data_IF_105629138448
#
_entry.id   IF_105629138448
#
_cell.length_a   1.000
_cell.length_b   1.000
_cell.length_c   1.000
_cell.angle_alpha   90.00
_cell.angle_beta   90.00
_cell.angle_gamma   90.00
#
_symmetry.space_group_name_H-M   'P 1'
#
loop_
_entity.id
_entity.type
_entity.pdbx_description
1 polymer ?
#
# COMPACT_ATOMS: atom_id res chain seq x y z
N UNK A 1 -10.69 26.23 -3.11
CA UNK A 1 -10.77 25.34 -2.25
C UNK A 1 -12.74 24.88 -2.20
N UNK A 2 -12.46 23.71 -1.63
CA UNK A 2 -13.61 22.69 -1.88
C UNK A 2 -13.46 22.49 -0.39
N UNK A 3 -14.13 22.96 0.35
CA UNK A 3 -14.21 22.63 2.12
C UNK A 3 -14.53 20.99 2.03
N UNK A 4 -14.60 20.01 2.52
CA UNK A 4 -14.61 18.58 3.14
C UNK A 4 -15.33 18.50 4.43
N UNK A 5 -16.51 18.95 4.68
CA UNK A 5 -17.18 19.35 5.64
C UNK A 5 -17.60 17.42 6.43
N UNK A 6 -18.12 16.82 5.57
CA UNK A 6 -18.42 15.29 5.70
C UNK A 6 -18.09 14.44 4.70
N UNK A 7 -17.13 13.06 5.23
CA UNK A 7 -16.02 12.91 4.41
C UNK A 7 -16.60 11.07 4.74
N UNK A 8 -17.02 10.30 4.20
CA UNK A 8 -17.00 8.72 3.70
C UNK A 8 -15.80 8.11 3.92
N UNK A 9 -15.77 7.01 4.59
CA UNK A 9 -14.71 5.88 4.21
C UNK A 9 -15.16 5.12 3.51
N UNK A 10 -14.90 4.47 2.26
CA UNK A 10 -15.01 3.89 1.51
C UNK A 10 -14.08 2.50 2.04
N UNK A 11 -13.50 2.21 3.23
CA UNK A 11 -13.37 1.16 3.52
C UNK A 11 -13.99 0.41 4.88
N UNK A 12 -13.00 -0.23 5.64
CA UNK A 12 -13.09 -1.12 6.91
C UNK A 12 -12.32 -1.15 7.72
N UNK A 13 -12.12 -1.47 8.66
CA UNK A 13 -10.94 -1.94 10.05
C UNK A 13 -9.81 -0.92 10.29
N UNK A 14 -9.04 -1.32 10.39
CA UNK A 14 -8.02 -0.04 11.01
C UNK A 14 -7.77 0.79 9.98
N UNK A 15 -7.37 0.66 8.46
CA UNK A 15 -7.33 1.74 7.76
C UNK A 15 -8.73 3.21 7.85
N UNK A 16 -9.75 2.72 7.71
CA UNK A 16 -11.28 3.26 8.46
C UNK A 16 -10.95 4.14 9.50
N UNK A 17 -10.58 3.50 10.77
CA UNK A 17 -10.77 4.23 11.93
C UNK A 17 -9.34 4.95 11.50
N UNK A 18 -7.81 4.82 11.09
CA UNK A 18 -7.62 5.91 10.91
C UNK A 18 -7.66 7.38 10.28
N UNK A 19 -8.19 7.02 9.24
CA UNK A 19 -8.43 8.49 8.18
C UNK A 19 -9.74 8.90 9.45
N UNK A 20 -10.80 8.24 10.21
CA UNK A 20 -11.59 8.99 11.05
C UNK A 20 -10.89 9.89 11.91
N UNK A 21 -10.13 9.38 12.34
CA UNK A 21 -9.27 10.49 13.48
C UNK A 21 -8.05 11.14 13.10
N UNK A 22 -7.90 11.20 12.25
CA UNK A 22 -7.57 12.77 11.40
C UNK A 22 -8.36 13.79 10.62
N UNK A 23 -9.85 12.72 10.09
CA UNK A 23 -10.93 13.85 9.61
C UNK A 23 -11.29 14.68 10.89
N UNK A 24 -11.68 14.01 12.18
CA UNK A 24 -12.06 14.28 13.40
C UNK A 24 -11.33 15.56 13.95
N UNK A 25 -9.83 15.16 14.16
CA UNK A 25 -8.99 16.47 14.43
C UNK A 25 -9.01 17.65 13.51
N UNK A 26 -9.51 17.61 12.06
CA UNK A 26 -9.71 18.40 11.47
C UNK A 26 -11.57 19.20 11.87
N UNK A 27 -12.09 18.50 12.47
CA UNK A 27 -13.39 18.87 12.49
C UNK A 27 -14.62 18.65 11.26
N UNK A 28 -13.81 17.22 10.72
CA UNK A 28 -14.72 16.93 9.66
C UNK A 28 -16.02 16.25 9.85
N UNK A 29 -16.92 15.47 10.13
CA UNK A 29 -17.85 14.60 10.28
C UNK A 29 -17.78 13.34 9.71
N UNK A 30 -17.68 12.15 10.33
CA UNK A 30 -16.96 11.32 9.51
C UNK A 30 -17.91 10.03 9.20
N UNK A 31 -18.53 9.39 8.10
CA UNK A 31 -19.24 8.51 8.07
C UNK A 31 -18.55 6.80 7.61
N UNK A 32 -18.76 5.77 8.47
CA UNK A 32 -18.78 4.75 8.14
C UNK A 32 -19.23 3.72 7.20
N UNK A 33 -18.87 3.29 6.22
CA UNK A 33 -19.77 1.92 5.16
C UNK A 33 -19.61 0.66 6.18
N UNK A 34 -20.22 -0.14 6.25
CA UNK A 34 -20.41 -1.90 6.64
C UNK A 34 -20.93 -2.52 5.80
N UNK A 35 -20.00 -3.51 5.53
CA UNK A 35 -21.67 -4.98 5.21
C UNK A 35 -22.11 -6.02 6.36
N UNK A 36 -22.75 -6.67 6.33
CA UNK A 36 -23.83 -7.14 7.18
C UNK A 36 -22.71 -8.18 7.84
N UNK A 37 -21.40 -8.66 7.55
CA UNK A 37 -20.44 -9.74 8.46
C UNK A 37 -19.60 -8.93 8.72
N UNK A 38 -19.82 -7.18 8.63
CA UNK A 38 -18.79 -5.98 9.65
C UNK A 38 -19.33 -5.50 10.58
N UNK A 39 -20.90 -6.02 11.18
CA UNK A 39 -22.00 -4.98 11.42
C UNK A 39 -21.65 -5.01 13.19
N UNK A 40 -20.40 -5.47 13.61
CA UNK A 40 -19.72 -5.86 15.31
C UNK A 40 -18.50 -5.12 14.86
N UNK A 41 -17.91 -4.66 13.64
CA UNK A 41 -16.47 -4.06 13.37
C UNK A 41 -16.40 -2.47 14.17
N UNK A 42 -15.48 -2.55 14.61
CA UNK A 42 -14.75 -1.25 15.55
C UNK A 42 -14.91 -0.40 14.65
N UNK A 43 -14.57 -0.16 13.28
CA UNK A 43 -14.69 0.98 12.35
C UNK A 43 -16.46 1.48 11.99
N UNK A 44 -17.42 1.07 12.84
CA UNK A 44 -18.41 1.39 12.48
C UNK A 44 -19.15 2.24 13.75
N UNK A 45 -18.55 2.04 14.90
CA UNK A 45 -18.10 2.73 16.19
C UNK A 45 -17.87 3.80 16.23
N UNK A 46 -17.01 3.99 15.17
CA UNK A 46 -15.48 5.01 15.36
C UNK A 46 -16.17 6.79 14.35
N UNK A 47 -17.07 5.62 13.75
CA UNK A 47 -17.90 7.28 12.88
C UNK A 47 -18.88 7.92 13.43
N UNK A 48 -19.24 8.55 12.94
CA UNK A 48 -20.26 9.93 14.21
C UNK A 48 -21.22 9.24 13.22
N UNK A 49 -21.48 8.85 12.14
CA UNK A 49 -22.80 8.44 10.87
C UNK A 49 -22.12 6.37 10.96
N UNK A 50 -22.85 5.59 10.51
CA UNK A 50 -22.63 4.28 9.86
C UNK A 50 -24.21 3.76 9.08
N UNK A 51 -23.59 3.11 7.80
CA UNK A 51 -24.57 2.69 6.86
C UNK A 51 -24.43 1.49 6.35
N UNK A 52 -24.96 0.30 6.46
CA UNK A 52 -25.21 -0.73 5.75
C UNK A 52 -25.21 -0.91 4.24
N UNK A 53 -24.01 -1.62 3.46
CA UNK A 53 -23.88 -1.78 2.22
C UNK A 53 -23.83 -3.10 1.52
N UNK A 54 -24.25 -3.27 0.61
CA UNK A 54 -24.31 -4.45 -0.21
C UNK A 54 -25.67 -5.25 0.72
N UNK A 55 -25.72 -6.71 0.48
CA UNK A 55 -25.99 -7.88 0.53
C UNK A 55 -25.71 -8.82 1.81
N UNK A 56 -26.22 -9.75 2.88
CA UNK A 56 -25.98 -10.45 3.55
C UNK A 56 -25.07 -11.25 2.50
N UNK A 57 -24.03 -12.31 3.08
CA UNK A 57 -23.11 -13.29 2.10
C UNK A 57 -22.68 -13.01 0.79
N UNK A 58 -22.52 -11.33 0.56
CA UNK A 58 -21.41 -10.40 -0.20
C UNK A 58 -20.32 -9.85 0.08
N UNK A 59 -19.57 -9.87 1.39
CA UNK A 59 -19.12 -9.04 2.19
C UNK A 59 -18.05 -8.20 0.98
N UNK A 60 -17.47 -8.96 0.48
CA UNK A 60 -16.17 -8.23 -0.51
C UNK A 60 -16.74 -7.08 -1.81
N UNK A 61 -18.42 -8.08 -2.09
CA UNK A 61 -18.90 -7.40 -3.27
C UNK A 61 -19.41 -5.88 -2.54
N UNK A 62 -19.97 -6.02 -1.32
CA UNK A 62 -20.12 -4.60 -0.67
C UNK A 62 -19.60 -3.10 -0.63
N UNK A 63 -17.91 -3.51 -0.73
CA UNK A 63 -17.12 -2.66 -0.77
C UNK A 63 -16.96 -2.28 -1.88
N UNK A 64 -17.13 -3.28 -2.84
CA UNK A 64 -16.38 -2.91 -4.60
C UNK A 64 -18.16 -2.28 -4.87
N UNK A 65 -19.15 -2.14 -4.43
CA UNK A 65 -20.33 -1.45 -5.01
C UNK A 65 -20.13 0.01 -5.32
N UNK A 66 -19.51 0.54 -6.69
CA UNK A 66 -19.53 1.94 -7.02
C UNK A 66 -20.40 2.61 -6.80
N UNK A 67 -21.62 1.85 -7.73
CA UNK A 67 -23.21 2.75 -7.63
C UNK A 67 -24.09 2.69 -6.42
N UNK A 68 -23.70 2.02 -5.32
CA UNK A 68 -24.36 1.83 -4.17
C UNK A 68 -23.56 3.01 -3.08
N UNK A 69 -22.28 3.09 -3.24
CA UNK A 69 -21.45 3.45 -2.51
C UNK A 69 -21.93 4.99 -2.53
N UNK A 70 -21.44 5.91 -4.08
CA UNK A 70 -21.70 6.81 -4.32
C UNK A 70 -23.54 7.35 -4.13
N UNK A 71 -24.26 6.52 -4.17
CA UNK A 71 -25.82 7.10 -3.97
C UNK A 71 -26.02 7.25 -2.22
N UNK A 72 -25.19 6.25 -1.74
CA UNK A 72 -25.28 6.35 -0.20
C UNK A 72 -24.65 7.80 0.28
N UNK A 73 -23.37 8.04 -0.25
CA UNK A 73 -22.72 9.14 0.23
C UNK A 73 -23.60 10.50 -0.56
N UNK A 74 -24.35 10.56 -1.30
CA UNK A 74 -25.53 11.75 -2.06
C UNK A 74 -26.40 11.83 -1.04
N UNK A 75 -27.15 10.25 -1.02
CA UNK A 75 -28.32 10.28 0.38
C UNK A 75 -28.16 11.24 1.80
N UNK A 76 -27.01 11.11 1.96
CA UNK A 76 -26.48 11.22 3.17
C UNK A 76 -25.86 12.68 3.51
N UNK A 77 -25.44 13.71 2.16
CA UNK A 77 -24.33 14.96 2.30
C UNK A 77 -23.10 14.67 2.06
N UNK A 78 -22.85 13.22 2.10
CA UNK A 78 -21.30 13.54 1.77
C UNK A 78 -20.84 14.22 1.02
N UNK A 79 -19.82 15.15 1.11
CA UNK A 79 -18.59 16.14 -0.02
C UNK A 79 -17.54 15.61 -0.26
N UNK A 80 -16.91 14.76 0.61
CA UNK A 80 -15.80 13.86 0.46
C UNK A 80 -15.63 12.31 1.07
N UNK A 81 -14.79 11.80 -0.01
CA UNK A 81 -15.02 9.92 0.15
C UNK A 81 -13.38 9.96 0.31
N UNK A 82 -12.61 8.97 1.17
CA UNK A 82 -11.59 8.46 1.23
C UNK A 82 -11.65 7.24 1.03
N UNK A 83 -10.76 6.13 0.18
CA UNK A 83 -11.03 5.31 -0.20
C UNK A 83 -10.28 4.06 0.25
N UNK A 84 -9.25 4.91 1.28
CA UNK A 84 -8.04 3.96 2.28
C UNK A 84 -7.23 3.50 1.01
N UNK A 85 -6.52 2.04 1.52
CA UNK A 85 -6.18 1.19 0.87
C UNK A 85 -6.61 -0.12 0.19
N UNK A 86 -6.58 -1.32 -0.86
CA UNK A 86 -7.41 -1.92 -1.62
C UNK A 86 -8.88 -1.67 -1.89
N UNK A 87 -9.12 -2.26 -2.09
CA UNK A 87 -10.70 -2.19 -2.58
C UNK A 87 -10.89 -1.14 -3.91
N UNK A 88 -11.73 -0.25 -3.74
CA UNK A 88 -11.67 0.73 -4.67
C UNK A 88 -10.88 1.81 -4.87
N UNK A 89 -9.74 2.02 -4.05
CA UNK A 89 -8.38 2.73 -3.65
C UNK A 89 -7.75 3.24 -4.83
N UNK A 90 -7.67 1.45 -5.94
CA UNK A 90 -6.85 2.33 -7.48
C UNK A 90 -8.03 2.28 -8.51
N UNK A 91 -8.97 2.05 -8.12
CA UNK A 91 -10.39 2.38 -9.26
C UNK A 91 -10.65 3.67 -9.81
N UNK A 92 -9.97 3.51 -10.78
CA UNK A 92 -10.24 5.20 -11.64
C UNK A 92 -11.84 5.43 -12.05
N UNK A 93 -12.65 4.01 -11.61
CA UNK A 93 -13.85 4.48 -12.64
C UNK A 93 -14.84 4.54 -11.31
N UNK A 94 -14.62 4.49 -9.74
CA UNK A 94 -15.15 4.97 -8.78
C UNK A 94 -14.72 6.28 -8.53
N UNK A 95 -13.25 6.83 -8.62
CA UNK A 95 -13.08 8.21 -8.44
C UNK A 95 -13.53 9.28 -9.65
N UNK A 96 -13.82 8.57 -10.73
CA UNK A 96 -14.92 9.39 -11.74
C UNK A 96 -16.29 9.30 -11.64
N UNK A 97 -16.58 8.61 -10.80
CA UNK A 97 -18.26 8.40 -10.18
C UNK A 97 -18.10 9.25 -8.96
N UNK A 98 -17.40 9.37 -8.07
CA UNK A 98 -17.31 10.32 -7.07
C UNK A 98 -17.39 11.81 -7.79
N UNK A 99 -16.64 12.17 -8.34
CA UNK A 99 -16.32 13.62 -9.14
C UNK A 99 -17.83 13.61 -10.15
N UNK A 100 -18.92 12.83 -10.61
CA UNK A 100 -19.78 12.98 -11.42
C UNK A 100 -20.70 13.42 -10.74
N UNK A 101 -20.79 12.33 -9.21
CA UNK A 101 -21.37 13.05 -8.05
C UNK A 101 -20.74 13.98 -7.48
N UNK A 102 -20.15 15.22 -7.79
CA UNK A 102 -19.72 16.46 -7.34
C UNK A 102 -19.23 15.89 -5.86
N UNK A 103 -18.61 14.81 -5.69
CA UNK A 103 -17.82 13.99 -4.29
C UNK A 103 -16.54 14.41 -4.65
N UNK A 104 -15.72 15.04 -3.58
CA UNK A 104 -14.09 14.96 -3.68
C UNK A 104 -13.59 13.70 -3.41
N UNK A 105 -12.94 13.09 -4.52
CA UNK A 105 -12.12 11.75 -4.00
C UNK A 105 -10.92 12.39 -3.63
N UNK A 106 -10.68 11.73 -2.74
CA UNK A 106 -9.09 11.50 -1.38
C UNK A 106 -8.32 11.17 -2.05
N UNK A 107 -7.74 11.40 -3.11
CA UNK A 107 -6.86 10.15 -3.97
C UNK A 107 -5.90 11.27 -5.12
N UNK A 108 -5.44 10.67 -5.85
CA UNK A 108 -4.97 10.97 -7.46
C UNK A 108 -6.14 10.99 -8.11
N UNK A 109 -6.45 12.14 -9.08
CA UNK A 109 -6.95 12.18 -10.44
C UNK A 109 -6.97 10.80 -11.19
N UNK A 110 -8.08 11.00 -11.71
CA UNK A 110 -8.70 9.77 -12.77
C UNK A 110 -7.68 9.51 -13.71
N UNK A 111 -7.20 9.99 -14.10
CA UNK A 111 -5.82 10.04 -15.10
C UNK A 111 -4.40 9.06 -14.89
N UNK A 112 -4.36 10.03 -13.64
CA UNK A 112 -3.23 8.73 -12.46
C UNK A 112 -3.57 7.93 -12.54
N UNK A 113 -4.82 7.43 -11.73
CA UNK A 113 -5.15 6.15 -11.64
C UNK A 113 -4.73 5.31 -12.74
N UNK A 114 -5.76 5.67 -14.24
CA UNK A 114 -5.58 4.93 -14.79
C UNK A 114 -4.02 4.84 -15.31
N UNK A 115 -3.19 5.68 -15.48
CA UNK A 115 -1.81 5.34 -15.85
C UNK A 115 -0.90 4.40 -14.92
N UNK A 116 -0.48 4.79 -13.74
CA UNK A 116 -0.29 4.26 -12.93
C UNK A 116 -0.77 2.53 -12.60
N UNK A 117 -2.06 2.08 -12.78
CA UNK A 117 -2.86 0.78 -12.77
C UNK A 117 -2.05 0.15 -13.61
N UNK A 118 -1.97 1.52 -15.16
CA UNK A 118 -0.94 -0.49 -16.17
C UNK A 118 0.42 -0.31 -16.28
N UNK A 119 0.85 -1.40 -15.76
CA UNK A 119 2.02 -1.60 -15.32
C UNK A 119 3.15 -1.41 -16.69
N UNK A 120 2.73 -1.42 -18.11
CA UNK A 120 3.88 -1.15 -19.16
C UNK A 120 3.68 0.68 -19.53
N UNK A 121 2.18 1.53 -19.26
CA UNK A 121 2.43 3.00 -18.93
C UNK A 121 2.94 3.65 -17.78
N UNK A 122 3.15 2.80 -16.46
CA UNK A 122 3.77 3.01 -15.67
C UNK A 122 5.62 3.27 -15.58
N UNK A 123 6.11 2.40 -16.54
CA UNK A 123 7.40 1.74 -17.15
C UNK A 123 7.41 3.00 -17.99
N UNK A 124 6.94 3.27 -18.65
CA UNK A 124 7.15 4.27 -19.71
C UNK A 124 7.08 5.59 -19.24
N UNK A 125 6.48 5.78 -18.25
CA UNK A 125 6.40 7.08 -17.45
C UNK A 125 7.82 6.92 -16.31
N UNK A 126 8.37 6.36 -15.76
CA UNK A 126 9.83 5.91 -15.14
C UNK A 126 10.78 5.67 -15.98
N UNK A 127 10.65 5.40 -17.27
CA UNK A 127 11.64 5.47 -18.83
C UNK A 127 11.62 7.50 -18.96
N UNK A 128 10.77 7.84 -18.95
CA UNK A 128 10.15 9.47 -19.73
C UNK A 128 11.21 10.42 -18.59
N UNK A 129 10.63 9.90 -17.26
CA UNK A 129 11.33 10.42 -16.24
C UNK A 129 13.23 10.54 -16.25
N UNK A 130 13.57 9.02 -16.67
CA UNK A 130 15.31 8.89 -16.79
C UNK A 130 15.19 7.94 -15.29
N UNK A 131 14.51 7.38 -15.11
CA UNK A 131 14.79 6.27 -14.07
C UNK A 131 14.33 4.52 -14.69
N UNK A 132 16.31 4.51 -13.55
CA UNK A 132 16.25 2.68 -14.41
C UNK A 132 14.91 2.06 -14.46
N UNK A 133 14.46 1.40 -15.00
CA UNK A 133 14.00 0.12 -14.93
C UNK A 133 14.75 -1.21 -15.15
N UNK A 134 14.04 -2.24 -15.13
CA UNK A 134 15.00 -3.64 -14.76
C UNK A 134 14.49 -3.98 -16.39
N UNK A 135 15.81 -4.35 -16.98
CA UNK A 135 16.06 -4.91 -18.37
C UNK A 135 14.62 -6.25 -18.14
N UNK A 136 14.33 -6.34 -19.64
CA UNK A 136 13.45 -7.21 -19.84
C UNK A 136 12.85 -7.27 -21.09
N UNK A 137 12.10 -7.83 -21.39
CA UNK A 137 11.45 -8.33 -22.85
C UNK A 137 10.09 -7.06 -22.53
N UNK A 138 10.09 -5.82 -23.81
CA UNK A 138 9.82 -5.43 -24.17
C UNK A 138 7.83 -5.40 -24.26
N UNK A 139 7.40 -6.59 -24.78
CA UNK A 139 6.04 -7.34 -25.28
C UNK A 139 6.34 -8.82 -24.28
N UNK A 140 5.24 -9.44 -24.27
CA UNK A 140 5.02 -10.92 -23.97
C UNK A 140 5.24 -11.64 -24.69
N UNK A 141 6.60 -12.63 -24.11
CA UNK A 141 7.14 -13.64 -24.87
C UNK A 141 6.03 -14.29 -25.74
N UNK A 142 6.09 -14.87 -26.79
CA UNK A 142 5.47 -15.79 -27.73
C UNK A 142 5.84 -17.03 -27.90
N UNK A 143 7.12 -17.98 -27.21
CA UNK A 143 7.38 -18.93 -26.69
C UNK A 143 8.64 -19.38 -26.33
N UNK A 144 9.31 -20.61 -26.07
CA UNK A 144 10.32 -20.87 -25.81
C UNK A 144 11.53 -19.91 -26.26
N UNK A 145 11.47 -20.39 -28.09
CA UNK A 145 13.09 -20.11 -27.87
C UNK A 145 13.03 -18.16 -28.52
N UNK A 146 11.59 -17.11 -28.20
CA UNK A 146 12.10 -15.87 -27.76
C UNK A 146 12.62 -15.88 -26.49
N UNK A 147 11.82 -16.38 -25.38
CA UNK A 147 12.05 -16.44 -24.07
C UNK A 147 13.68 -16.90 -23.66
N UNK A 148 14.09 -17.90 -24.71
CA UNK A 148 15.64 -18.43 -24.21
C UNK A 148 16.44 -16.83 -25.11
N UNK A 149 16.21 -16.65 -26.05
CA UNK A 149 16.93 -15.57 -26.79
C UNK A 149 16.99 -14.36 -25.57
N UNK A 150 15.79 -13.86 -25.24
CA UNK A 150 15.79 -12.88 -24.29
C UNK A 150 17.17 -13.12 -22.61
N UNK A 151 16.68 -14.42 -22.61
CA UNK A 151 17.17 -14.54 -21.31
C UNK A 151 18.63 -14.85 -21.10
N UNK A 152 18.96 -15.19 -22.38
CA UNK A 152 20.48 -15.20 -22.99
C UNK A 152 21.12 -13.78 -23.12
N UNK A 153 20.37 -12.84 -23.56
CA UNK A 153 20.70 -11.39 -23.68
C UNK A 153 20.89 -10.87 -22.00
N UNK A 154 19.82 -11.11 -21.17
CA UNK A 154 19.83 -10.49 -19.55
C UNK A 154 20.84 -11.19 -18.88
N UNK A 155 21.54 -12.17 -19.63
CA UNK A 155 22.27 -12.92 -18.54
C UNK A 155 21.45 -13.60 -17.36
N UNK A 156 21.73 -14.80 -17.02
CA UNK A 156 21.52 -15.58 -15.80
C UNK A 156 21.16 -15.16 -14.55
N UNK A 157 20.31 -15.38 -13.50
CA UNK A 157 19.07 -16.01 -13.77
C UNK A 157 18.21 -14.57 -13.94
N UNK A 158 17.27 -15.24 -14.75
CA UNK A 158 15.98 -14.44 -15.50
C UNK A 158 14.73 -15.06 -14.77
N UNK A 159 13.23 -13.65 -14.73
CA UNK A 159 12.03 -14.18 -14.00
C UNK A 159 10.94 -13.99 -14.94
N UNK A 160 10.43 -15.07 -14.67
CA UNK A 160 9.18 -15.13 -15.78
C UNK A 160 7.85 -14.54 -14.98
N UNK A 161 7.11 -13.48 -15.20
CA UNK A 161 5.94 -12.83 -14.89
C UNK A 161 4.72 -12.88 -15.46
N UNK A 162 3.90 -13.07 -15.21
CA UNK A 162 2.67 -13.17 -15.77
C UNK A 162 2.30 -11.50 -16.11
N UNK A 163 1.50 -11.37 -17.25
CA UNK A 163 1.55 -10.00 -17.51
C UNK A 163 0.24 -9.22 -16.62
N UNK A 164 -0.72 -9.53 -16.42
CA UNK A 164 -1.99 -9.39 -15.44
C UNK A 164 -1.23 -10.03 -13.82
N UNK A 165 -0.53 -10.48 -13.49
CA UNK A 165 -0.06 -10.81 -12.49
C UNK A 165 0.35 -9.49 -11.32
N UNK A 166 -0.23 -10.06 -9.73
CA UNK A 166 0.06 -9.24 -9.06
C UNK A 166 0.54 -10.00 -8.07
N UNK A 167 0.66 -9.71 -7.01
CA UNK A 167 1.08 -9.73 -5.20
C UNK A 167 1.92 -11.03 -5.60
N UNK A 168 2.97 -11.58 -6.28
CA UNK A 168 3.55 -12.61 -6.40
C UNK A 168 3.07 -13.76 -7.17
N UNK A 169 1.79 -14.09 -7.49
CA UNK A 169 1.49 -14.95 -8.37
C UNK A 169 1.74 -14.83 -10.33
N UNK A 170 2.14 -16.09 -10.50
CA UNK A 170 2.74 -16.36 -11.57
C UNK A 170 4.12 -15.71 -12.21
N UNK A 171 5.01 -15.68 -11.09
CA UNK A 171 6.41 -15.39 -11.08
C UNK A 171 6.83 -16.78 -10.85
N UNK A 172 8.24 -17.10 -11.53
CA UNK A 172 8.94 -18.23 -11.74
C UNK A 172 10.35 -17.55 -11.95
N UNK A 173 11.42 -18.12 -10.90
CA UNK A 173 12.56 -17.37 -11.19
C UNK A 173 13.14 -19.02 -11.78
N UNK A 174 13.97 -18.51 -13.03
CA UNK A 174 14.78 -19.78 -13.79
C UNK A 174 16.44 -19.14 -13.61
N UNK A 175 16.93 -20.29 -13.09
CA UNK A 175 19.01 -19.93 -13.12
C UNK A 175 19.17 -20.59 -14.45
N UNK A 176 19.01 -21.29 -15.39
CA UNK A 176 19.56 -21.72 -15.95
C UNK A 176 18.57 -22.12 -17.48
N UNK A 177 19.30 -22.30 -18.53
CA UNK A 177 18.86 -22.48 -20.10
C UNK A 177 17.64 -23.87 -20.13
N UNK A 178 18.21 -24.68 -18.24
CA UNK A 178 17.22 -26.25 -18.73
C UNK A 178 16.52 -25.91 -17.21
N UNK A 179 15.85 -25.00 -17.12
CA UNK A 179 14.80 -25.05 -16.10
C UNK A 179 13.82 -24.27 -17.20
N UNK A 180 14.22 -23.37 -17.98
CA UNK A 180 13.53 -22.42 -18.73
C UNK A 180 12.05 -22.92 -19.33
N UNK A 181 11.97 -23.70 -20.18
CA UNK A 181 10.91 -24.88 -20.59
C UNK A 181 9.73 -25.06 -19.59
N UNK A 182 10.14 -25.56 -18.79
CA UNK A 182 9.13 -25.81 -17.87
C UNK A 182 8.32 -24.55 -16.98
N UNK A 183 9.48 -23.86 -16.46
CA UNK A 183 9.23 -22.80 -16.19
C UNK A 183 8.05 -21.86 -17.06
N UNK A 184 8.46 -21.74 -17.91
CA UNK A 184 7.69 -21.11 -19.35
C UNK A 184 6.02 -21.70 -19.11
N UNK A 185 6.21 -23.08 -19.27
CA UNK A 185 4.84 -23.48 -19.59
C UNK A 185 3.80 -23.39 -18.10
N UNK A 186 4.97 -23.47 -17.17
CA UNK A 186 4.39 -23.62 -16.37
C UNK A 186 3.33 -21.78 -15.58
N UNK A 187 4.15 -21.38 -15.83
CA UNK A 187 3.94 -19.66 -16.07
C UNK A 187 3.11 -19.13 -16.83
N UNK A 188 2.73 -19.67 -18.27
CA UNK A 188 1.52 -19.80 -19.09
C UNK A 188 0.35 -20.21 -18.34
N UNK A 189 0.55 -21.66 -18.37
CA UNK A 189 -0.60 -22.18 -17.51
C UNK A 189 -1.52 -21.68 -16.57
N UNK A 190 -0.35 -21.25 -15.20
CA UNK A 190 -1.24 -20.70 -13.94
C UNK A 190 -1.38 -19.08 -14.40
N UNK A 191 -1.36 -18.39 -15.27
CA UNK A 191 -1.35 -17.12 -16.00
C UNK A 191 -2.38 -17.26 -16.74
N UNK A 192 -2.72 -17.86 -17.68
CA UNK A 192 -4.22 -18.16 -18.03
C UNK A 192 -5.47 -18.73 -17.22
N UNK A 193 -5.04 -19.80 -16.29
CA UNK A 193 -6.20 -19.96 -15.56
C UNK A 193 -6.46 -18.40 -14.26
N UNK A 194 -5.51 -18.04 -13.96
CA UNK A 194 -5.59 -17.08 -12.31
C UNK A 194 -6.37 -15.33 -12.99
N UNK A 195 -5.92 -15.78 -14.69
CA UNK A 195 -5.79 -14.24 -14.96
C UNK A 195 -6.70 -13.86 -16.28
N UNK A 196 -6.76 -14.98 -17.15
CA UNK A 196 -7.48 -15.65 -18.58
C UNK A 196 -6.59 -15.27 -19.70
N UNK A 197 -5.46 -14.90 -19.37
CA UNK A 197 -4.25 -14.68 -20.34
C UNK A 197 -3.11 -15.37 -20.42
N UNK A 198 -2.22 -16.24 -20.84
CA UNK A 198 -1.13 -16.58 -21.02
C UNK A 198 -0.01 -15.99 -20.92
N UNK A 199 -0.90 -14.58 -21.03
CA UNK A 199 0.97 -13.48 -21.78
C UNK A 199 2.01 -13.61 -20.34
N UNK A 200 3.01 -14.09 -20.73
CA UNK A 200 4.23 -13.77 -19.55
C UNK A 200 5.22 -12.98 -20.50
N UNK A 201 5.96 -12.00 -19.38
CA UNK A 201 7.12 -11.36 -19.58
C UNK A 201 8.30 -12.10 -19.09
N UNK A 202 9.76 -11.66 -19.68
CA UNK A 202 10.66 -12.36 -19.26
C UNK A 202 11.63 -10.37 -18.54
N UNK A 203 12.27 -10.78 -17.29
CA UNK A 203 12.88 -9.71 -16.56
C UNK A 203 14.01 -10.14 -15.89
N UNK A 204 15.38 -9.89 -15.93
CA UNK A 204 16.36 -9.67 -14.60
C UNK A 204 15.98 -10.11 -13.64
N UNK A 205 16.36 -10.88 -13.12
CA UNK A 205 16.01 -11.20 -11.82
C UNK A 205 17.42 -11.00 -10.75
N UNK A 206 17.11 -9.82 -9.63
CA UNK A 206 18.11 -9.47 -8.60
C UNK A 206 18.36 -10.49 -7.63
N UNK A 207 19.28 -11.26 -7.38
CA UNK A 207 19.75 -12.03 -6.78
C UNK A 207 19.07 -11.90 -5.08
N UNK A 208 19.99 -10.66 -4.89
CA UNK A 208 19.83 -9.80 -3.34
C UNK A 208 19.29 -8.96 -3.45
N UNK A 209 18.18 -8.39 -3.48
CA UNK A 209 17.25 -7.29 -4.07
C UNK A 209 16.46 -7.20 -2.65
N UNK A 210 16.77 -5.78 -2.63
CA UNK A 210 16.13 -5.01 -1.02
C UNK A 210 14.79 -4.11 -2.05
N UNK A 211 13.59 -4.21 -1.04
CA UNK A 211 12.22 -3.66 -1.80
C UNK A 211 12.37 -1.91 -0.77
N UNK A 212 12.90 -1.11 -1.54
CA UNK A 212 13.00 0.08 -0.98
C UNK A 212 11.64 0.81 -1.80
N UNK A 213 11.16 2.00 -1.24
CA UNK A 213 10.21 2.70 -1.82
C UNK A 213 9.93 3.83 -0.86
N UNK A 214 9.55 5.08 -1.48
CA UNK A 214 9.71 6.66 -1.10
C UNK A 214 8.01 6.78 -1.61
N UNK A 215 7.47 7.46 -0.11
CA UNK A 215 6.72 8.52 0.13
C UNK A 215 6.44 9.60 -0.30
N UNK A 216 5.80 9.73 -1.38
CA UNK A 216 5.41 10.82 -2.36
C UNK A 216 3.73 11.21 -1.23
N UNK A 217 3.86 13.10 -1.26
CA UNK A 217 2.84 13.62 -1.32
C UNK A 217 2.69 14.71 -2.59
N UNK A 218 1.91 15.13 -3.19
CA UNK A 218 1.79 16.13 -4.23
C UNK A 218 0.38 16.96 -3.61
N UNK A 219 0.28 18.25 -4.11
CA UNK A 219 -1.06 19.61 -4.05
C UNK A 219 -1.70 19.11 -5.43
N UNK A 220 -2.64 19.88 -5.69
CA UNK A 220 -3.63 20.13 -6.51
C UNK A 220 -2.80 21.41 -7.78
N UNK A 221 -1.52 21.87 -7.44
CA UNK A 221 -1.09 23.51 -8.06
C UNK A 221 0.24 22.59 -8.35
N UNK A 222 0.86 21.07 -7.98
CA UNK A 222 1.95 20.73 -8.93
C UNK A 222 3.20 21.08 -7.63
N UNK A 223 3.02 21.94 -6.74
CA UNK A 223 4.13 21.51 -5.91
C UNK A 223 4.04 19.58 -5.17
N UNK A 224 5.12 18.98 -5.18
CA UNK A 224 5.83 17.52 -4.87
C UNK A 224 6.78 17.86 -3.69
N UNK A 225 6.24 16.65 -2.85
CA UNK A 225 7.64 16.59 -1.90
C UNK A 225 7.76 15.03 -1.23
N UNK A 226 8.57 14.71 -1.41
CA UNK A 226 8.54 13.19 -0.64
C UNK A 226 9.17 13.06 0.90
N UNK A 227 8.62 11.92 1.53
CA UNK A 227 8.87 11.75 3.12
C UNK A 227 9.61 10.77 3.51
N UNK A 228 10.70 10.44 2.60
CA UNK A 228 11.78 9.76 2.84
C UNK A 228 11.01 8.17 2.58
N UNK A 229 12.04 7.30 2.46
CA UNK A 229 12.18 5.93 1.62
C UNK A 229 11.77 4.90 3.16
N UNK A 230 11.20 3.73 2.64
CA UNK A 230 11.05 2.51 3.50
C UNK A 230 11.99 1.53 2.76
N UNK A 231 11.95 0.36 4.26
CA UNK A 231 12.60 -0.68 3.28
C UNK A 231 11.66 -1.75 3.99
N UNK A 232 11.24 -2.59 2.94
CA UNK A 232 9.60 -3.26 3.05
C UNK A 232 10.50 -5.05 2.73
N UNK A 233 12.02 -5.49 3.03
CA UNK A 233 12.59 -6.41 2.50
C UNK A 233 11.98 -7.48 2.84
N UNK A 234 11.62 -7.24 4.31
CA UNK A 234 11.30 -8.56 5.06
C UNK A 234 9.83 -8.99 4.49
N UNK A 235 9.66 -10.21 3.82
CA UNK A 235 8.62 -10.34 2.99
C UNK A 235 8.26 -11.51 3.28
N UNK A 236 7.12 -12.49 3.21
CA UNK A 236 7.16 -13.65 3.34
C UNK A 236 5.69 -14.09 2.17
N UNK A 237 6.23 -15.08 1.28
CA UNK A 237 5.45 -14.94 0.09
C UNK A 237 5.12 -13.66 -0.64
N UNK A 238 6.11 -13.00 -0.97
CA UNK A 238 6.09 -11.89 -1.72
C UNK A 238 5.05 -10.52 -0.91
N UNK A 239 4.46 -10.88 0.01
CA UNK A 239 3.28 -10.74 1.38
C UNK A 239 4.58 -9.69 2.27
N UNK A 240 4.29 -8.10 2.78
CA UNK A 240 5.16 -7.55 3.66
C UNK A 240 4.73 -8.07 4.94
N UNK A 241 5.65 -7.78 5.42
CA UNK A 241 5.95 -8.09 7.42
C UNK A 241 6.03 -7.72 7.78
N UNK A 242 7.60 -7.32 8.06
CA UNK A 242 8.27 -5.82 8.71
C UNK A 242 8.63 -4.70 7.46
N UNK A 243 8.18 -3.60 7.98
CA UNK A 243 8.71 -2.33 7.35
C UNK A 243 9.65 -1.54 8.16
N UNK A 244 10.48 -1.01 7.83
CA UNK A 244 11.32 0.10 8.64
C UNK A 244 11.26 1.49 7.99
N UNK A 245 11.56 2.10 8.60
CA UNK A 245 11.61 3.83 8.06
C UNK A 245 12.74 4.23 9.02
N UNK A 246 13.96 5.16 8.44
CA UNK A 246 14.69 5.04 7.12
C UNK A 246 14.95 4.06 7.34
N UNK A 247 15.74 3.23 5.60
CA UNK A 247 16.08 1.88 5.54
C UNK A 247 17.66 1.96 5.91
N UNK A 248 17.60 0.71 6.88
CA UNK A 248 19.10 0.28 7.19
C UNK A 248 20.19 0.15 6.57
N UNK A 249 21.27 0.70 6.85
CA UNK A 249 22.28 0.43 5.54
C UNK A 249 22.67 0.60 4.57
N UNK A 250 21.11 1.76 4.27
CA UNK A 250 21.12 2.16 2.98
C UNK A 250 22.19 3.02 2.80
N UNK A 251 23.33 3.47 2.01
CA UNK A 251 24.04 4.39 1.56
C UNK A 251 23.28 5.55 1.16
N UNK A 252 24.25 6.67 2.18
CA UNK A 252 23.56 8.01 1.64
C UNK A 252 22.86 8.76 0.38
N UNK A 253 24.13 8.73 -0.59
CA UNK A 253 24.05 8.82 -1.72
C UNK A 253 22.96 8.09 -2.73
N UNK A 254 22.63 6.78 -2.53
CA UNK A 254 21.80 5.74 -3.06
C UNK A 254 20.39 6.42 -2.36
N UNK A 255 20.26 6.53 -1.27
CA UNK A 255 19.19 7.52 -0.82
C UNK A 255 18.72 8.39 -1.67
N UNK A 256 19.27 9.17 -1.72
CA UNK A 256 18.87 10.50 -2.03
C UNK A 256 19.05 10.43 -3.51
N UNK A 257 19.56 9.41 -3.92
CA UNK A 257 19.12 9.30 -5.74
C UNK A 257 17.82 8.42 -5.97
N UNK A 258 17.37 7.56 -4.72
CA UNK A 258 15.92 7.11 -5.06
C UNK A 258 15.03 7.72 -4.74
N UNK A 259 15.41 8.96 -3.89
CA UNK A 259 14.48 9.96 -3.30
C UNK A 259 14.05 11.02 -4.59
N UNK A 260 14.88 11.26 -5.23
CA UNK A 260 15.21 12.15 -6.10
C UNK A 260 14.41 11.24 -7.61
N UNK A 261 14.79 10.46 -7.86
CA UNK A 261 14.15 9.05 -8.96
C UNK A 261 12.32 9.36 -8.67
N UNK A 262 11.75 9.30 -7.66
CA UNK A 262 10.89 8.86 -6.73
C UNK A 262 9.63 10.47 -7.01
N UNK A 263 10.50 11.46 -6.93
CA UNK A 263 10.43 13.01 -7.70
C UNK A 263 10.55 13.38 -9.13
N UNK A 264 11.23 12.48 -9.57
CA UNK A 264 11.19 12.76 -11.02
C UNK A 264 10.13 12.09 -11.53
N UNK A 265 9.58 10.83 -11.20
CA UNK A 265 8.56 10.33 -11.57
C UNK A 265 7.26 10.61 -10.89
N UNK A 266 7.07 11.66 -9.58
CA UNK A 266 5.80 12.22 -9.83
C UNK A 266 5.84 13.57 -10.56
N UNK A 267 6.64 14.48 -11.03
CA UNK A 267 6.97 15.36 -11.54
C UNK A 267 6.45 15.33 -12.66
N UNK A 268 7.04 13.50 -13.67
CA UNK A 268 6.73 13.80 -14.63
C UNK A 268 5.34 12.97 -14.98
N UNK A 269 4.18 12.53 -14.02
CA UNK A 269 3.00 12.29 -13.42
C UNK A 269 2.11 13.28 -13.37
N UNK A 270 2.77 14.33 -12.94
CA UNK A 270 1.79 15.83 -12.66
C UNK A 270 1.36 15.19 -11.29
N UNK A 271 2.22 14.25 -10.19
CA UNK A 271 1.48 13.21 -9.27
C UNK A 271 0.64 14.15 -8.19
N UNK A 272 -0.70 14.01 -8.25
CA UNK A 272 -1.74 14.89 -7.02
C UNK A 272 -1.90 13.50 -5.95
N UNK A 273 -1.93 14.30 -4.50
CA UNK A 273 -2.42 13.28 -2.92
C UNK A 273 -0.86 12.40 -2.70
N UNK A 274 -1.28 11.62 -1.74
CA UNK A 274 -0.41 10.62 -1.55
C UNK A 274 0.06 9.24 -2.27
N UNK A 275 1.13 9.07 -2.77
CA UNK A 275 1.11 7.54 -3.27
C UNK A 275 2.80 7.28 -2.92
N UNK A 276 3.18 5.96 -3.36
CA UNK A 276 4.86 5.35 -2.93
C UNK A 276 5.24 4.93 -4.46
N UNK A 277 6.39 5.48 -4.85
CA UNK A 277 7.06 4.72 -5.83
C UNK A 277 7.87 3.04 -4.91
N UNK A 278 7.99 2.38 -5.52
CA UNK A 278 8.50 1.01 -5.35
C UNK A 278 9.70 1.18 -6.51
N UNK A 279 11.48 0.66 -5.29
CA UNK A 279 12.17 0.16 -6.28
C UNK A 279 12.64 -0.88 -5.46
N UNK A 280 13.08 -2.03 -6.13
CA UNK A 280 14.55 -2.73 -6.30
C UNK A 280 16.12 -2.42 -6.07
N UNK A 281 16.39 -2.36 -5.11
CA UNK A 281 17.87 -1.66 -5.10
C UNK A 281 18.82 -3.41 -5.23
N UNK A 282 19.72 -3.40 -5.99
CA UNK A 282 20.58 -4.83 -5.39
C UNK A 282 21.54 -4.25 -4.17
N UNK A 283 21.60 -5.10 -3.53
CA UNK A 283 22.47 -5.12 -2.38
C UNK A 283 23.83 -5.21 -2.47
N UNK A 284 24.15 -5.86 -3.90
CA UNK A 284 25.69 -5.50 -4.05
C UNK A 284 26.51 -4.67 -4.50
N UNK A 285 25.45 -4.23 -5.66
CA UNK A 285 26.07 -2.92 -6.24
C UNK A 285 25.50 -1.56 -6.10
N UNK A 286 24.37 -1.81 -5.28
CA UNK A 286 23.68 -0.51 -5.02
C UNK A 286 22.92 0.01 -5.97
N UNK A 287 23.21 -0.43 -7.46
CA UNK A 287 21.66 -0.28 -8.00
C UNK A 287 20.70 -0.50 -7.95
N UNK A 288 19.87 0.67 -8.15
CA UNK A 288 18.34 0.59 -7.79
C UNK A 288 17.24 0.86 -9.45
N UNK A 289 16.36 0.21 -9.41
CA UNK A 289 15.41 -0.31 -10.27
C UNK A 289 13.81 0.31 -10.08
N UNK A 290 12.63 1.17 -11.10
CA UNK A 290 11.68 1.35 -10.67
C UNK A 290 10.50 -0.55 -11.10
N UNK A 291 9.75 -0.32 -9.89
CA UNK A 291 8.82 -1.13 -9.93
C UNK A 291 7.84 -0.90 -10.38
N UNK A 292 6.84 0.08 -9.34
CA UNK A 292 5.77 0.29 -9.50
C UNK A 292 5.63 1.94 -8.65
N UNK A 293 4.55 2.23 -9.02
CA UNK A 293 3.51 3.81 -8.13
C UNK A 293 2.55 2.67 -7.52
N UNK A 294 2.47 2.97 -6.19
CA UNK A 294 0.79 2.64 -5.67
C UNK A 294 0.20 4.12 -5.45
N UNK A 295 -0.49 4.65 -6.05
CA UNK A 295 -1.59 5.66 -6.37
C UNK A 295 -2.03 5.88 -5.29
N UNK A 296 -2.11 5.46 -3.74
CA UNK A 296 -2.92 5.49 -2.72
C UNK A 296 -1.92 5.69 -1.36
N UNK A 297 -2.28 5.56 -0.08
CA UNK A 297 -1.73 5.57 0.76
C UNK A 297 -1.47 3.81 1.12
N UNK A 298 -0.38 3.72 1.93
CA UNK A 298 0.03 2.10 1.81
C UNK A 298 -0.45 1.71 3.35
N UNK A 299 -0.32 0.59 3.88
CA UNK A 299 -0.41 -0.47 5.00
C UNK A 299 0.79 0.44 5.98
N UNK A 300 1.87 0.65 5.39
CA UNK A 300 3.01 0.44 6.20
C UNK A 300 3.32 1.99 6.25
N UNK A 301 2.65 3.49 5.74
CA UNK A 301 2.51 4.74 5.84
C UNK A 301 2.86 4.99 7.39
N UNK A 302 2.74 4.25 8.38
CA UNK A 302 2.95 4.47 9.46
C UNK A 302 4.32 4.64 10.54
N UNK A 303 5.28 4.16 9.44
CA UNK A 303 6.56 4.00 9.93
C UNK A 303 7.37 5.23 9.02
N UNK A 304 6.71 5.77 8.04
CA UNK A 304 6.93 7.54 7.61
C UNK A 304 7.03 8.21 8.93
N UNK A 305 5.09 8.30 9.30
CA UNK A 305 4.99 9.14 9.99
C UNK A 305 5.50 9.37 11.33
N UNK A 306 6.00 8.24 11.96
CA UNK A 306 6.85 8.24 12.96
C UNK A 306 7.99 8.67 12.95
N UNK A 307 9.04 8.64 11.90
CA UNK A 307 9.95 9.21 11.72
C UNK A 307 9.89 10.74 11.20
N UNK A 308 8.70 11.08 10.87
CA UNK A 308 8.66 12.73 10.17
C UNK A 308 7.96 13.37 11.41
N UNK A 309 6.92 12.95 11.94
CA UNK A 309 5.79 13.55 12.27
C UNK A 309 4.64 14.16 11.63
N UNK A 310 5.00 13.77 10.61
CA UNK A 310 3.31 14.06 9.73
C UNK A 310 2.68 13.01 9.45
N UNK A 311 1.74 13.08 9.48
CA UNK A 311 0.37 12.56 9.79
C UNK A 311 0.03 13.03 8.12
N UNK A 312 0.21 11.81 7.46
CA UNK A 312 0.25 12.10 5.88
C UNK A 312 -1.46 11.76 5.78
N UNK A 313 -2.03 11.44 6.26
CA UNK A 313 -3.90 11.72 6.35
C UNK A 313 -4.20 12.40 6.60
N UNK A 314 -3.68 13.41 7.37
CA UNK A 314 -4.27 14.51 7.58
C UNK A 314 -3.97 15.54 6.30
N UNK A 315 -2.72 15.34 5.30
CA UNK A 315 -1.98 15.88 4.73
C UNK A 315 -2.85 15.63 3.66
N UNK A 316 -3.55 14.36 3.23
CA UNK A 316 -3.89 13.87 1.95
C UNK A 316 -5.53 14.89 2.27
N UNK A 317 -6.27 14.43 3.16
CA UNK A 317 -7.62 15.56 3.33
C UNK A 317 -7.84 17.00 2.76
N UNK A 318 -6.45 17.34 3.49
CA UNK A 318 -5.90 19.02 3.57
C UNK A 318 -5.72 19.31 1.40
N UNK A 319 -5.00 18.70 1.24
CA UNK A 319 -4.53 18.77 -0.54
C UNK A 319 -5.80 18.47 -1.33
N UNK A 320 -6.58 17.60 -0.85
CA UNK A 320 -7.68 17.26 -1.45
C UNK A 320 -8.89 18.25 -1.24
N UNK A 321 -8.53 19.13 -0.66
CA UNK A 321 -9.37 20.53 -0.31
C UNK A 321 -9.07 22.27 -0.90
N UNK A 322 -8.07 21.43 -1.62
CA UNK A 322 -7.48 22.77 -2.65
C UNK A 322 -5.94 23.48 -2.00
N UNK A 323 -5.70 22.92 -0.19
CA UNK A 323 -4.76 23.32 0.10
C UNK A 323 -3.20 23.45 -0.79
N UNK A 324 -2.46 24.41 -0.85
CA UNK A 324 -0.81 23.91 -0.91
C UNK A 324 -0.09 23.30 -0.16
N UNK A 325 0.92 22.89 -0.49
CA UNK A 325 1.93 22.20 0.52
C UNK A 325 2.42 23.22 0.85
N UNK A 326 2.56 24.37 0.69
CA UNK A 326 3.23 25.30 1.97
C UNK A 326 2.03 26.32 2.26
N UNK A 327 0.90 25.73 2.41
CA UNK A 327 -0.03 26.68 3.65
C UNK A 327 0.33 26.18 4.94
N UNK A 328 -0.19 27.04 5.69
CA UNK A 328 0.40 27.23 7.24
C UNK A 328 -0.40 25.15 7.79
N UNK A 329 -1.37 25.32 7.24
CA UNK A 329 -2.07 23.96 7.96
C UNK A 329 -1.44 22.66 7.18
N UNK A 330 -0.61 22.65 6.09
CA UNK A 330 -0.27 21.85 5.26
C UNK A 330 1.42 21.32 5.86
N UNK A 331 2.68 22.65 5.97
CA UNK A 331 3.21 22.81 6.61
C UNK A 331 4.86 22.18 5.81
N UNK A 332 4.25 21.61 4.53
CA UNK A 332 5.33 20.83 3.98
C UNK A 332 5.97 21.56 2.25
N UNK A 333 6.09 23.00 2.29
CA UNK A 333 6.11 24.27 1.54
C UNK A 333 7.70 23.74 0.69
N UNK A 334 8.76 23.55 1.75
CA UNK A 334 10.17 23.34 1.40
C UNK A 334 10.64 21.97 1.52
N UNK A 335 10.78 21.31 1.00
CA UNK A 335 11.50 19.85 0.81
C UNK A 335 12.69 19.71 1.87
N UNK A 336 13.39 20.64 1.92
CA UNK A 336 14.76 20.76 2.82
C UNK A 336 14.35 20.93 4.41
N UNK A 337 13.42 21.48 4.64
CA UNK A 337 12.42 21.74 6.18
C UNK A 337 12.13 20.49 6.41
N UNK A 338 11.89 19.27 5.81
CA UNK A 338 11.56 18.01 6.39
C UNK A 338 12.39 16.97 6.88
N UNK A 339 12.46 16.97 7.89
CA UNK A 339 13.51 15.79 8.74
C UNK A 339 12.91 14.76 9.11
N UNK A 340 13.92 13.93 9.33
CA UNK A 340 13.54 12.24 9.31
C UNK A 340 13.93 12.83 11.14
N UNK A 341 13.50 11.73 11.87
CA UNK A 341 14.23 11.78 13.47
C UNK A 341 14.38 10.27 13.85
N UNK A 342 15.32 9.78 14.23
CA UNK A 342 15.56 8.07 14.68
C UNK A 342 15.09 7.32 13.61
N UNK A 343 14.37 6.14 14.56
CA UNK A 343 14.06 5.55 13.59
C UNK A 343 12.56 4.25 14.06
N UNK A 344 11.52 3.59 12.83
CA UNK A 344 10.82 3.42 13.44
C UNK A 344 10.78 1.90 12.42
N UNK A 345 9.78 0.59 12.92
CA UNK A 345 9.91 -0.08 12.72
C UNK A 345 8.07 -1.04 12.87
N UNK A 346 7.32 -1.17 11.53
CA UNK A 346 6.08 -1.78 11.96
C UNK A 346 6.29 -3.59 11.46
N UNK A 347 5.48 -3.94 12.46
CA UNK A 347 4.94 -5.28 12.39
C UNK A 347 3.36 -5.13 12.14
N UNK A 348 3.11 -6.41 11.50
CA UNK A 348 1.79 -6.60 10.75
C UNK A 348 1.43 -8.10 11.57
N UNK A 349 0.26 -7.70 12.55
CA UNK A 349 0.03 -8.93 13.82
C UNK A 349 -1.07 -9.57 12.91
N UNK A 350 -1.45 -10.73 12.39
CA UNK A 350 -1.72 -11.58 11.62
C UNK A 350 -2.40 -12.57 12.27
N UNK A 351 -4.08 -13.42 11.73
CA UNK A 351 -4.68 -14.50 12.28
C UNK A 351 -4.16 -15.48 11.14
N UNK A 352 -2.99 -15.97 11.45
CA UNK A 352 -2.36 -16.97 10.47
C UNK A 352 -1.76 -18.18 11.51
N UNK A 353 -1.78 -19.31 10.70
CA UNK A 353 -1.15 -20.71 11.87
C UNK A 353 0.35 -21.37 11.02
N UNK A 354 0.89 -20.56 12.39
CA UNK A 354 2.63 -21.27 11.68
C UNK A 354 2.81 -22.79 11.54
N UNK A 355 1.94 -23.01 12.14
CA UNK A 355 2.13 -25.00 12.07
C UNK A 355 1.42 -25.83 10.90
N UNK A 356 0.85 -25.03 10.46
CA UNK A 356 -0.26 -25.07 8.99
C UNK A 356 0.45 -24.39 8.18
N UNK A 357 1.63 -23.78 7.64
CA UNK A 357 2.67 -23.17 6.70
C UNK A 357 1.95 -21.82 6.83
N UNK A 358 1.25 -21.06 7.75
CA UNK A 358 0.94 -19.69 7.77
C UNK A 358 -0.45 -19.49 6.95
N UNK A 359 -1.31 -20.54 6.74
CA UNK A 359 -2.91 -20.51 6.72
C UNK A 359 -3.30 -19.51 7.65
N UNK A 360 -4.72 -18.28 6.83
CA UNK A 360 -5.45 -17.76 7.89
C UNK A 360 -6.01 -18.65 8.85
N UNK A 361 -6.42 -18.18 9.50
CA UNK A 361 -6.96 -18.83 11.12
C UNK A 361 -7.80 -17.58 11.39
N UNK A 362 -9.23 -18.65 11.62
CA UNK A 362 -10.47 -18.06 11.57
C UNK A 362 -11.23 -18.47 12.61
N UNK A 363 -11.69 -17.34 13.42
CA UNK A 363 -12.87 -17.65 14.68
C UNK A 363 -13.57 -16.77 15.73
N UNK A 364 -13.53 -16.72 17.06
CA UNK A 364 -13.86 -15.69 17.86
C UNK A 364 -12.97 -15.89 18.84
N UNK A 365 -12.35 -14.46 19.08
CA UNK A 365 -11.32 -14.01 20.10
C UNK A 365 -11.61 -14.38 21.63
N UNK A 366 -10.89 -14.99 22.02
CA UNK A 366 -11.51 -15.03 23.63
C UNK A 366 -10.57 -14.03 24.34
N UNK A 367 -9.62 -13.97 24.42
CA UNK A 367 -8.69 -12.92 25.01
C UNK A 367 -7.91 -11.97 23.97
N UNK A 368 -8.47 -10.45 23.87
CA UNK A 368 -7.62 -10.07 23.34
C UNK A 368 -6.50 -8.65 24.85
N UNK A 369 -5.31 -8.94 24.48
CA UNK A 369 -4.20 -7.08 25.15
C UNK A 369 -3.37 -7.02 24.23
N UNK A 370 -3.39 -5.81 23.97
CA UNK A 370 -2.40 -5.29 23.46
C UNK A 370 -1.09 -4.74 24.04
N UNK A 371 -0.22 -4.51 23.91
CA UNK A 371 1.27 -4.01 24.71
C UNK A 371 0.78 -2.25 24.43
N UNK A 372 0.84 -1.42 25.67
CA UNK A 372 1.61 -0.07 25.18
C UNK A 372 3.09 0.26 25.83
N UNK A 373 2.69 1.54 26.15
CA UNK A 373 4.34 2.07 26.63
C UNK A 373 5.13 3.21 25.47
N UNK A 374 5.91 3.71 25.92
CA UNK A 374 6.65 4.79 25.19
C UNK A 374 7.39 4.48 23.97
N UNK A 375 7.47 4.77 23.00
CA UNK A 375 7.47 4.60 21.06
C UNK A 375 6.72 3.82 20.92
N UNK A 376 4.93 3.03 21.32
CA UNK A 376 4.20 2.33 20.60
C UNK A 376 3.26 2.48 20.23
N UNK A 377 2.95 2.59 18.98
CA UNK A 377 1.90 2.94 18.20
C UNK A 377 1.32 1.39 17.88
N UNK A 378 -0.28 1.77 18.04
CA UNK A 378 -1.31 0.49 17.58
C UNK A 378 -2.22 1.09 16.52
N UNK A 379 -2.24 0.28 15.46
CA UNK A 379 -3.40 0.57 14.73
C UNK A 379 -4.19 -0.66 14.58
N UNK A 380 -4.89 -0.87 15.18
CA UNK A 380 -6.23 -1.49 15.44
C UNK A 380 -7.47 -1.73 14.73
N UNK A 381 -7.92 -3.06 14.11
CA UNK A 381 -9.15 -2.78 13.07
C UNK A 381 -9.89 -3.73 13.99
N UNK A 382 -10.51 -4.86 13.85
CA UNK A 382 -11.34 -5.77 14.62
C UNK A 382 -10.40 -6.73 15.43
N UNK A 383 -9.73 -5.90 16.26
CA UNK A 383 -9.35 -6.48 17.01
C UNK A 383 -9.48 -6.29 18.91
N UNK A 384 -10.01 -6.91 19.40
CA UNK A 384 -11.01 -6.97 20.68
C UNK A 384 -11.57 -8.26 21.12
N UNK A 385 -11.69 -8.61 22.54
CA UNK A 385 -12.18 -9.87 22.94
C UNK A 385 -13.75 -10.09 22.62
N UNK A 386 -14.08 -11.02 22.11
CA UNK A 386 -15.38 -11.54 21.57
C UNK A 386 -15.00 -11.30 20.30
N UNK A 387 -14.36 -10.15 19.52
CA UNK A 387 -14.60 -10.38 18.02
C UNK A 387 -14.40 -11.19 17.02
N UNK A 388 -15.33 -11.65 15.95
CA UNK A 388 -14.91 -12.64 15.02
C UNK A 388 -13.91 -12.58 13.85
N UNK A 389 -13.11 -13.86 13.88
CA UNK A 389 -12.25 -13.16 12.51
C UNK A 389 -12.75 -14.06 11.70
N UNK A 390 -13.59 -13.25 10.66
CA UNK A 390 -13.94 -14.18 9.25
C UNK A 390 -13.00 -14.27 7.83
N UNK A 391 -13.04 -15.33 7.10
CA UNK A 391 -12.54 -15.90 6.12
C UNK A 391 -12.96 -15.42 5.32
N UNK A 392 -13.44 -13.84 5.36
CA UNK A 392 -13.61 -12.51 3.90
C UNK A 392 -12.78 -11.85 3.35
N UNK A 393 -12.38 -11.43 4.84
CA UNK A 393 -11.19 -10.39 4.76
C UNK A 393 -9.68 -10.33 4.84
N UNK A 394 -8.51 -9.91 5.13
CA UNK A 394 -7.57 -9.71 4.97
C UNK A 394 -7.35 -10.35 7.20
N UNK A 395 -6.44 -10.98 7.09
CA UNK A 395 -6.11 -11.71 8.33
C UNK A 395 -5.39 -10.69 9.39
N UNK A 396 -5.11 -9.46 9.04
CA UNK A 396 -4.55 -8.25 9.71
C UNK A 396 -5.52 -7.91 10.58
N UNK A 397 -5.35 -8.38 12.10
CA UNK A 397 -5.58 -8.15 13.70
C UNK A 397 -5.09 -6.35 14.00
N UNK A 398 -3.79 -5.94 13.74
CA UNK A 398 -3.44 -4.90 14.38
C UNK A 398 -1.81 -4.71 13.51
N UNK A 399 -1.98 -3.70 13.07
CA UNK A 399 -0.24 -3.03 12.88
C UNK A 399 0.14 -2.54 14.24
N UNK A 400 1.82 -3.20 14.84
CA UNK A 400 2.47 -2.58 15.84
C UNK A 400 3.42 -1.73 15.22
N UNK A 401 3.36 -0.28 15.66
CA UNK A 401 4.55 0.74 14.84
C UNK A 401 5.45 0.78 15.95
N UNK A 402 6.64 0.46 15.85
CA UNK A 402 7.88 1.07 17.15
C UNK A 402 8.37 2.15 16.73
N UNK A 403 8.55 3.24 17.30
CA UNK A 403 9.48 4.50 17.54
C UNK A 403 10.84 4.28 18.46
N UNK A 404 11.93 4.37 17.55
CA UNK A 404 13.01 5.08 18.85
C UNK A 404 14.30 5.68 18.23
N UNK A 405 15.01 5.86 18.61
CA UNK A 405 16.26 6.82 18.51
C UNK A 405 17.45 6.26 17.21
N UNK A 406 17.28 4.57 17.73
CA UNK A 406 18.19 3.80 16.34
C UNK A 406 17.16 2.42 16.30
N UNK A 407 17.29 1.86 15.14
CA UNK A 407 16.69 0.76 15.14
C UNK A 407 16.71 -0.18 15.54
N UNK A 408 17.91 -0.05 16.37
CA UNK A 408 18.16 -1.25 17.83
C UNK A 408 17.26 -0.59 18.69
N UNK A 409 16.73 0.25 18.92
CA UNK A 409 16.03 0.96 20.09
C UNK A 409 14.43 0.45 19.70
N UNK A 410 13.97 0.95 18.46
CA UNK A 410 13.07 0.56 17.78
C UNK A 410 12.68 -1.08 17.76
N UNK A 411 13.14 -2.10 17.61
CA UNK A 411 13.53 -3.01 17.54
C UNK A 411 13.62 -4.24 18.86
N UNK A 412 13.90 -3.08 19.55
CA UNK A 412 14.04 -3.33 21.13
C UNK A 412 12.21 -3.10 22.14
N UNK A 413 11.64 -1.78 21.42
CA UNK A 413 10.41 -1.94 21.87
C UNK A 413 9.30 -2.49 20.65
N UNK A 414 10.18 -2.76 20.22
CA UNK A 414 8.58 -3.79 19.13
C UNK A 414 8.26 -5.36 19.43
N UNK A 415 9.71 -5.88 19.76
CA UNK A 415 10.19 -7.42 20.65
C UNK A 415 9.56 -7.35 22.07
N UNK A 416 9.66 -6.42 22.64
CA UNK A 416 8.88 -6.23 23.86
C UNK A 416 7.21 -6.63 24.04
N UNK A 417 7.03 -5.36 22.76
CA UNK A 417 5.49 -4.49 22.46
C UNK A 417 4.80 -6.58 22.14
N UNK A 418 5.62 -7.01 21.15
CA UNK A 418 4.85 -8.40 20.41
C UNK A 418 4.99 -9.54 21.69
N UNK A 419 5.75 -9.64 22.76
CA UNK A 419 5.80 -10.36 23.99
C UNK A 419 4.78 -10.47 24.46
N UNK A 420 4.49 -9.18 25.51
CA UNK A 420 3.10 -8.62 25.51
C UNK A 420 2.31 -9.03 25.48
N UNK A 421 1.90 -9.11 24.09
CA UNK A 421 0.41 -9.20 23.60
C UNK A 421 -0.26 -10.80 24.08
N UNK A 422 -1.48 -10.72 24.52
CA UNK A 422 -2.25 -12.02 24.48
C UNK A 422 -3.51 -12.55 23.81
N UNK A 423 -2.93 -13.27 22.80
CA UNK A 423 -4.42 -13.81 21.66
C UNK A 423 -4.71 -14.84 21.52
N UNK A 424 -6.25 -15.19 21.67
CA UNK A 424 -6.58 -16.63 21.75
C UNK A 424 -7.56 -16.80 21.64
N UNK A 425 -8.10 -17.84 21.24
CA UNK A 425 -9.05 -18.02 20.29
C UNK A 425 -9.34 -18.14 18.93
N UNK A 426 -7.50 -17.53 18.36
CA UNK A 426 -7.51 -17.69 16.76
C UNK A 426 -5.69 -17.90 16.97
N UNK A 427 -5.01 -18.63 15.83
CA UNK A 427 -3.76 -18.51 15.65
C UNK A 427 -3.07 -17.24 15.39
N UNK A 428 -1.77 -16.60 15.63
CA UNK A 428 -1.22 -15.75 15.65
C UNK A 428 0.33 -15.79 15.15
#
# INVERSE_FOLDING_TARGET
MRPITKLLVANRSEIAIRVFRSAHELGIRTVAIYAHEDRFALHRFKADEAYLVGKPGEPIRSYLDIDGIVALAKAHGVDGIHPGYGFLSENPEFAAACGKAGITFVGPRVELLQTLGDKTAARDLAHKAGVPILAGSAKPVVGHADALKIAKELGWPVILKAAHGGGGRGMRVVRGEDELAVALESAQRESKTAFGSAAVFVEKFIQRARHIEVQLLGDLHGNLVHLFERDCSVQRRHQKVVELAPAPNLDPATRDAICEAAIAIGRTARYENAGTVEFLVDADTGRFYFIEVNPRIQVEHTVTEEITGIDIVRRQLLVAQGHKLSDPQVGLGDQKAIRSMGAALQCRVTTEDPENRFLPDYGRMTAYRSASGMGIRLDAGTAFSGAVVTPYFDSLLVKVTARGLTHQEAAGHIERCLQEFRIRGVKT
#
